data_IF_821689293357
#
_entry.id   IF_821689293357
#
_cell.length_a   1.000
_cell.length_b   1.000
_cell.length_c   1.000
_cell.angle_alpha   90.00
_cell.angle_beta   90.00
_cell.angle_gamma   90.00
#
_symmetry.space_group_name_H-M   'P 1'
#
loop_
_entity.id
_entity.type
_entity.pdbx_description
1 polymer ?
#
# COMPACT_ATOMS: atom_id res chain seq x y z
N UNK A 1 50.49 -10.00 -27.05
CA UNK A 1 49.25 -8.94 -26.69
C UNK A 1 48.39 -9.21 -26.52
N UNK A 2 47.85 -10.27 -26.14
CA UNK A 2 46.19 -11.09 -26.15
C UNK A 2 45.96 -11.06 -25.15
N UNK A 3 46.33 -10.95 -23.73
CA UNK A 3 46.01 -10.53 -22.33
C UNK A 3 44.74 -9.56 -22.27
N UNK A 4 45.67 -8.30 -22.65
CA UNK A 4 44.66 -6.66 -23.09
C UNK A 4 43.18 -6.97 -23.35
N UNK A 5 43.39 -7.27 -24.49
CA UNK A 5 42.06 -7.77 -24.91
C UNK A 5 40.71 -8.64 -24.49
N UNK A 6 41.45 -9.66 -23.99
CA UNK A 6 40.26 -10.38 -22.51
C UNK A 6 39.61 -10.05 -21.58
N UNK A 7 40.95 -8.51 -20.70
CA UNK A 7 40.75 -7.95 -19.87
C UNK A 7 39.19 -6.86 -20.19
N UNK A 8 39.36 -6.32 -21.12
CA UNK A 8 38.43 -5.34 -21.58
C UNK A 8 37.30 -6.39 -22.31
N UNK A 9 37.27 -7.67 -22.50
CA UNK A 9 35.93 -8.18 -22.84
C UNK A 9 35.46 -8.68 -21.37
N UNK A 10 35.93 -8.79 -20.45
CA UNK A 10 35.73 -8.96 -19.40
C UNK A 10 34.62 -8.07 -18.55
N UNK A 11 35.61 -6.71 -18.61
CA UNK A 11 34.69 -5.74 -18.38
C UNK A 11 33.59 -5.05 -18.80
N UNK A 12 33.29 -5.41 -19.96
CA UNK A 12 32.41 -4.81 -20.73
C UNK A 12 30.82 -5.91 -20.22
N UNK A 13 30.87 -6.99 -19.35
CA UNK A 13 29.78 -8.02 -19.48
C UNK A 13 29.48 -7.92 -17.87
N UNK A 14 30.19 -7.00 -17.17
CA UNK A 14 29.80 -6.94 -15.77
C UNK A 14 28.64 -5.69 -15.43
N UNK A 15 28.25 -4.66 -16.64
CA UNK A 15 27.91 -3.50 -16.83
C UNK A 15 26.42 -3.66 -17.09
N UNK A 16 25.61 -4.72 -17.32
CA UNK A 16 24.44 -4.97 -17.31
C UNK A 16 23.40 -5.50 -16.98
N UNK A 17 23.98 -5.44 -15.48
CA UNK A 17 23.00 -5.48 -13.66
C UNK A 17 23.29 -3.92 -13.58
N UNK A 18 22.25 -3.44 -14.72
CA UNK A 18 21.38 -2.48 -14.22
C UNK A 18 20.25 -2.78 -13.34
N UNK A 19 19.93 -2.79 -12.41
CA UNK A 19 18.63 -2.86 -11.43
C UNK A 19 17.59 -2.43 -12.38
N UNK A 20 16.70 -2.79 -13.12
CA UNK A 20 15.67 -3.14 -13.61
C UNK A 20 14.52 -1.85 -12.87
N UNK A 21 14.66 -0.83 -12.71
CA UNK A 21 13.46 0.04 -11.67
C UNK A 21 12.38 -0.73 -12.37
N UNK A 22 11.80 -1.82 -11.60
CA UNK A 22 10.35 -2.32 -12.03
C UNK A 22 9.19 -1.40 -11.66
N UNK A 23 8.93 -0.59 -11.93
CA UNK A 23 7.81 -0.19 -11.80
C UNK A 23 6.72 -0.91 -11.41
N UNK A 24 5.63 0.08 -9.83
CA UNK A 24 5.31 -0.52 -9.21
C UNK A 24 4.29 -1.32 -10.16
N UNK A 25 2.91 -2.20 -9.68
CA UNK A 25 1.66 -3.12 -10.42
C UNK A 25 0.66 -1.89 -10.53
N UNK A 26 0.11 -2.26 -11.45
CA UNK A 26 -1.02 -1.08 -11.63
C UNK A 26 -1.95 -1.03 -10.31
N UNK A 27 -2.19 -2.47 -9.99
CA UNK A 27 -3.42 -2.19 -9.13
C UNK A 27 -2.52 -1.28 -7.51
N UNK A 28 -1.28 -1.29 -7.46
CA UNK A 28 -0.35 -0.59 -6.27
C UNK A 28 -0.22 0.45 -6.71
N UNK A 29 -0.12 1.23 -7.64
CA UNK A 29 -0.57 2.49 -8.25
C UNK A 29 -1.16 2.59 -8.07
N UNK A 30 -2.23 1.95 -8.50
CA UNK A 30 -4.41 3.60 -8.26
C UNK A 30 -4.31 3.25 -7.19
N UNK A 31 -3.98 1.91 -6.16
CA UNK A 31 -4.37 2.48 -4.66
C UNK A 31 -3.10 3.50 -3.75
N UNK A 32 -1.83 3.12 -4.53
CA UNK A 32 -1.45 4.88 -3.81
C UNK A 32 -1.53 6.25 -4.13
N UNK A 33 -2.33 6.17 -5.51
CA UNK A 33 -2.72 7.68 -5.93
C UNK A 33 -4.30 7.63 -4.97
N UNK A 34 -4.66 6.61 -5.16
CA UNK A 34 -5.83 7.13 -3.80
C UNK A 34 -5.73 7.38 -2.55
N UNK A 35 -4.25 6.70 -2.16
CA UNK A 35 -3.65 6.67 -0.44
C UNK A 35 -3.78 8.23 -0.34
N UNK A 36 -2.47 8.61 -1.50
CA UNK A 36 -2.07 9.75 -1.50
C UNK A 36 -3.35 10.69 -1.16
N UNK A 37 -4.30 10.48 -2.07
CA UNK A 37 -4.92 11.66 -1.97
C UNK A 37 -6.24 11.64 -0.69
N UNK A 38 -5.77 10.66 -0.30
CA UNK A 38 -6.89 10.58 1.40
C UNK A 38 -6.08 11.17 2.09
N UNK A 39 -4.57 10.74 2.15
CA UNK A 39 -4.20 11.50 3.39
C UNK A 39 -3.81 13.26 3.00
N UNK A 40 -4.58 13.29 2.13
CA UNK A 40 -4.59 15.43 2.02
C UNK A 40 -6.05 15.30 1.90
N UNK A 41 -7.13 14.64 2.21
CA UNK A 41 -8.45 14.92 2.22
C UNK A 41 -8.64 14.52 3.70
N UNK A 42 -8.28 13.66 4.46
CA UNK A 42 -9.06 12.93 5.47
C UNK A 42 -8.35 13.55 7.31
N UNK A 43 -9.00 14.76 7.47
CA UNK A 43 -8.65 15.70 8.15
C UNK A 43 -9.46 14.83 9.32
N UNK A 44 -8.21 14.53 10.64
CA UNK A 44 -8.98 13.86 11.70
C UNK A 44 -10.09 13.90 12.48
N UNK A 45 -10.53 15.72 12.53
CA UNK A 45 -11.36 16.43 12.52
C UNK A 45 -13.02 15.82 12.43
N UNK A 46 -13.01 15.36 11.27
CA UNK A 46 -14.31 14.99 10.14
C UNK A 46 -14.44 13.44 11.10
N UNK A 47 -14.00 12.91 12.13
CA UNK A 47 -14.32 11.42 12.48
C UNK A 47 -15.90 11.88 13.19
N UNK A 48 -16.32 12.58 13.70
CA UNK A 48 -17.09 12.99 14.43
C UNK A 48 -18.75 13.03 13.51
N UNK A 49 -18.13 13.08 12.09
CA UNK A 49 -19.45 12.93 11.28
C UNK A 49 -20.06 11.76 10.25
N UNK A 50 -18.57 10.60 10.05
CA UNK A 50 -18.51 10.00 9.15
C UNK A 50 -19.64 8.48 9.82
N UNK A 51 -20.73 7.91 9.36
CA UNK A 51 -21.34 6.89 10.10
C UNK A 51 -20.50 5.90 9.76
N UNK A 52 -20.25 4.69 10.87
CA UNK A 52 -19.53 3.57 11.27
C UNK A 52 -20.16 2.69 10.62
N UNK A 53 -20.23 2.38 9.22
CA UNK A 53 -20.78 0.96 8.73
C UNK A 53 -21.09 -0.51 9.67
N UNK A 54 -21.50 -1.08 9.41
CA UNK A 54 -21.19 -2.35 9.72
C UNK A 54 -21.29 -3.20 9.06
N UNK A 55 -20.49 -4.23 8.70
CA UNK A 55 -20.61 -4.99 7.12
C UNK A 55 -21.95 -6.19 7.54
N UNK A 56 -22.95 -5.95 6.32
CA UNK A 56 -24.02 -6.98 6.91
C UNK A 56 -23.30 -8.64 6.34
N UNK A 57 -24.10 -9.43 7.18
CA UNK A 57 -23.46 -10.72 7.47
C UNK A 57 -22.87 -11.61 6.49
N UNK A 58 -23.27 -10.98 4.93
CA UNK A 58 -22.75 -11.66 3.95
C UNK A 58 -21.60 -10.90 3.24
N UNK A 59 -21.55 -9.02 3.45
CA UNK A 59 -20.34 -8.82 2.46
C UNK A 59 -19.15 -8.57 3.31
N UNK A 60 -18.80 -9.58 4.06
CA UNK A 60 -17.40 -9.53 4.57
C UNK A 60 -16.67 -10.34 3.39
N UNK A 61 -16.33 -9.80 2.29
CA UNK A 61 -15.66 -10.29 1.91
C UNK A 61 -14.23 -10.14 1.69
N UNK A 62 -13.86 -10.94 2.38
CA UNK A 62 -12.03 -11.27 3.27
C UNK A 62 -11.38 -10.11 3.39
N UNK A 63 -12.01 -8.95 4.39
CA UNK A 63 -11.09 -8.74 5.26
C UNK A 63 -9.92 -9.63 5.73
N UNK A 64 -8.43 -9.65 5.84
CA UNK A 64 -7.41 -10.28 6.52
C UNK A 64 -8.11 -10.87 8.03
N UNK A 65 -8.36 -11.79 8.55
CA UNK A 65 -8.84 -12.50 9.52
C UNK A 65 -8.40 -11.86 10.71
N UNK A 66 -7.70 -11.33 10.61
CA UNK A 66 -7.85 -10.37 12.06
C UNK A 66 -9.07 -9.89 12.16
N UNK A 67 -9.51 -9.07 11.19
CA UNK A 67 -10.79 -7.99 11.43
C UNK A 67 -11.92 -8.69 11.82
N UNK A 68 -12.21 -8.81 12.92
CA UNK A 68 -13.36 -9.54 13.63
C UNK A 68 -14.29 -8.86 12.96
N UNK A 69 -15.56 -9.06 12.54
CA UNK A 69 -16.94 -8.71 12.39
C UNK A 69 -17.63 -8.16 12.74
N UNK A 70 -17.09 -6.95 13.91
CA UNK A 70 -17.89 -6.00 14.09
C UNK A 70 -17.51 -5.09 14.57
N UNK A 71 -16.09 -4.90 13.42
CA UNK A 71 -15.13 -3.47 13.91
C UNK A 71 -15.46 -2.73 12.31
N UNK A 72 -16.66 -1.48 12.66
CA UNK A 72 -17.20 -0.60 11.99
C UNK A 72 -16.24 0.21 11.25
N UNK A 73 -16.12 0.80 9.96
CA UNK A 73 -15.16 0.94 9.07
C UNK A 73 -16.06 2.85 8.91
N UNK A 74 -15.02 3.47 8.02
CA UNK A 74 -15.50 4.79 7.72
C UNK A 74 -15.04 4.66 6.06
N UNK A 75 -16.50 5.27 5.39
CA UNK A 75 -15.85 5.30 3.59
C UNK A 75 -15.35 6.87 3.58
N UNK A 76 -14.11 6.93 2.68
CA UNK A 76 -13.86 8.23 2.58
C UNK A 76 -14.89 8.42 1.26
N UNK A 77 -15.29 9.89 1.37
CA UNK A 77 -16.35 9.81 0.07
C UNK A 77 -15.89 10.50 -1.20
N UNK A 78 -14.48 10.89 -1.21
CA UNK A 78 -13.63 11.51 -2.41
C UNK A 78 -12.91 10.25 -3.01
N UNK A 79 -11.97 9.29 -1.83
CA UNK A 79 -11.37 8.22 -2.48
C UNK A 79 -11.84 6.44 -2.27
N UNK A 80 -13.04 6.44 -2.01
CA UNK A 80 -14.06 5.67 -1.34
C UNK A 80 -13.00 4.66 -0.87
N UNK A 81 -11.56 4.36 -0.33
CA UNK A 81 -11.04 4.03 1.02
C UNK A 81 -11.78 3.72 2.14
N UNK A 82 -11.56 2.46 2.71
CA UNK A 82 -12.50 2.35 4.09
C UNK A 82 -10.99 2.31 4.87
N UNK A 83 -11.44 3.31 5.69
CA UNK A 83 -10.54 3.58 7.07
C UNK A 83 -11.46 2.74 7.98
N UNK A 84 -10.34 1.94 8.77
CA UNK A 84 -10.88 0.91 9.92
C UNK A 84 -9.72 1.92 11.08
N UNK A 85 -10.84 2.71 11.42
CA UNK A 85 -9.64 3.20 12.82
C UNK A 85 -8.83 2.17 14.14
N UNK A 86 -9.77 1.22 14.57
CA UNK A 86 -9.57 0.33 15.74
C UNK A 86 -8.78 -0.40 15.15
N UNK A 87 -8.33 -0.56 13.89
CA UNK A 87 -7.25 -1.37 13.78
C UNK A 87 -6.06 -0.01 13.06
N UNK A 88 -6.10 0.78 13.09
CA UNK A 88 -4.77 1.50 11.89
C UNK A 88 -4.61 1.06 10.49
N UNK A 89 -5.70 0.75 9.93
CA UNK A 89 -5.72 0.59 8.78
C UNK A 89 -6.55 1.11 7.48
N UNK A 90 -6.12 1.55 6.39
CA UNK A 90 -6.74 1.65 5.02
C UNK A 90 -7.12 0.56 4.49
N UNK A 91 -8.43 0.47 3.25
CA UNK A 91 -8.48 -0.50 2.67
C UNK A 91 -9.07 -0.27 1.73
N UNK A 92 -8.36 -0.38 0.37
CA UNK A 92 -8.92 -0.38 -0.86
C UNK A 92 -9.67 -1.69 -1.58
N UNK A 93 -10.97 -1.59 -1.64
CA UNK A 93 -11.69 -2.92 -1.92
C UNK A 93 -11.92 -2.73 -3.61
N UNK A 94 -11.32 -1.79 -4.74
CA UNK A 94 -11.11 -1.99 -5.91
C UNK A 94 -9.92 -2.64 -6.25
N UNK A 95 -8.93 -2.53 -5.58
CA UNK A 95 -7.23 -3.10 -5.78
C UNK A 95 -7.23 -4.03 -4.86
N UNK A 96 -8.02 -3.96 -4.05
CA UNK A 96 -7.73 -5.53 -2.62
C UNK A 96 -6.62 -4.97 -2.06
N UNK A 97 -5.83 -3.98 -2.02
CA UNK A 97 -4.54 -3.33 -1.28
C UNK A 97 -5.00 -2.74 -0.11
N UNK A 98 -4.24 -2.98 0.88
CA UNK A 98 -4.40 -2.50 2.35
C UNK A 98 -3.12 -1.77 2.92
N UNK A 99 -2.87 -0.95 3.75
CA UNK A 99 -1.93 -0.44 4.37
C UNK A 99 -2.18 -0.16 5.94
N UNK A 100 -1.10 -0.47 6.43
CA UNK A 100 -1.13 0.21 8.08
C UNK A 100 -1.49 1.81 8.08
N UNK A 101 -2.06 2.78 9.30
CA UNK A 101 -2.52 4.10 8.76
C UNK A 101 -2.59 4.78 10.08
N UNK A 102 -1.94 5.77 10.29
CA UNK A 102 -1.95 6.27 11.83
C UNK A 102 -2.17 7.90 11.46
N UNK A 103 -3.51 8.05 11.60
CA UNK A 103 -3.90 9.84 11.31
C UNK A 103 -2.97 10.95 11.92
N UNK A 104 -1.99 10.60 12.89
CA UNK A 104 -0.99 11.65 13.11
C UNK A 104 0.28 11.83 12.46
N UNK A 105 0.47 10.64 11.91
CA UNK A 105 1.86 10.61 11.22
C UNK A 105 1.89 11.06 9.76
N UNK A 106 2.95 11.68 9.68
CA UNK A 106 3.69 12.41 7.74
C UNK A 106 3.48 11.12 7.09
N UNK A 107 2.77 11.23 6.28
CA UNK A 107 2.88 10.06 5.11
C UNK A 107 4.20 10.43 3.59
N UNK A 108 4.93 9.92 3.34
CA UNK A 108 5.75 9.90 2.23
C UNK A 108 5.33 8.94 1.22
N UNK A 109 4.81 9.70 -0.27
CA UNK A 109 4.00 8.27 -1.03
C UNK A 109 5.40 8.37 -2.16
N UNK A 110 5.55 7.32 -2.86
CA UNK A 110 6.45 7.29 -3.82
C UNK A 110 5.46 6.39 -4.79
N UNK A 111 4.40 6.74 -6.08
CA UNK A 111 3.82 6.09 -6.77
C UNK A 111 4.47 5.42 -7.87
N UNK A 112 5.36 5.35 -8.24
CA UNK A 112 6.38 5.17 -9.26
C UNK A 112 7.22 4.04 -9.00
N UNK A 113 8.04 4.12 -7.46
CA UNK A 113 8.62 3.24 -6.99
C UNK A 113 7.28 2.05 -5.70
N UNK A 114 6.31 2.74 -6.36
CA UNK A 114 5.65 1.89 -5.30
C UNK A 114 5.61 2.08 -3.94
N UNK A 115 6.27 3.04 -3.18
CA UNK A 115 6.66 2.93 -2.15
C UNK A 115 5.69 3.82 -1.00
N UNK A 116 5.69 3.54 -0.20
CA UNK A 116 5.52 4.58 1.21
C UNK A 116 5.98 4.15 2.65
N UNK A 117 5.89 5.81 3.09
CA UNK A 117 7.11 6.14 4.22
C UNK A 117 6.05 6.61 5.15
N UNK A 118 6.74 6.16 6.20
CA UNK A 118 5.93 6.98 7.96
C UNK A 118 6.95 7.38 8.47
N UNK A 119 7.20 8.89 8.27
CA UNK A 119 8.58 9.22 8.40
C UNK A 119 10.14 8.54 7.78
N UNK A 120 10.59 8.15 8.43
CA UNK A 120 11.48 7.00 7.41
C UNK A 120 11.86 5.67 7.75
N UNK A 121 10.46 5.10 7.79
CA UNK A 121 10.29 3.88 7.60
C UNK A 121 9.15 3.39 6.64
N UNK A 122 9.86 2.94 6.17
CA UNK A 122 8.56 2.28 5.12
C UNK A 122 7.90 1.13 4.96
N UNK A 123 6.56 1.17 5.32
CA UNK A 123 5.10 0.76 5.24
C UNK A 123 4.60 0.32 4.18
N UNK A 124 4.63 -1.12 4.26
CA UNK A 124 4.12 -1.92 3.32
C UNK A 124 3.16 -2.10 2.96
N UNK A 125 2.04 -1.69 1.64
CA UNK A 125 1.18 -2.41 1.15
C UNK A 125 0.89 -3.56 1.04
N UNK A 126 -0.32 -4.17 1.58
CA UNK A 126 -0.14 -5.90 1.31
C UNK A 126 -1.64 -5.96 0.80
N UNK A 127 -1.57 -6.91 -0.47
CA UNK A 127 -2.59 -7.51 -1.42
C UNK A 127 -3.29 -8.25 -1.04
N UNK A 128 -4.57 -7.88 -0.94
CA UNK A 128 -5.71 -9.69 -0.51
C UNK A 128 -4.90 -10.88 -0.63
N UNK A 129 -4.39 -12.29 -0.28
CA UNK A 129 -3.99 -13.04 0.18
C UNK A 129 -2.36 -13.39 0.17
N UNK A 130 -1.53 -11.84 0.20
CA UNK A 130 -0.11 -12.17 -0.07
C UNK A 130 0.32 -12.67 1.65
N UNK A 131 -0.45 -12.45 2.49
CA UNK A 131 -0.59 -13.49 3.78
C UNK A 131 -0.38 -14.86 3.65
N UNK A 132 0.92 -15.39 3.88
CA UNK A 132 1.31 -16.69 3.54
C UNK A 132 0.67 -17.40 5.10
N UNK A 133 -0.25 -17.99 4.51
CA UNK A 133 -0.78 -18.90 5.54
C UNK A 133 0.79 -19.49 6.08
N UNK A 134 1.04 -19.44 7.34
CA UNK A 134 1.64 -20.12 8.08
C UNK A 134 1.10 -20.08 9.07
N UNK A 135 0.11 -21.58 9.09
CA UNK A 135 -0.79 -22.53 9.52
C UNK A 135 -0.02 -23.95 9.78
#
# INVERSE_FOLDING_TARGET
MNALRFLLLALVMTCVFKAQAQNAPSDLTDFLKRFQLFEKHHNPKVRDTMPILKPDKGETAAIPNAIKKNRGFMIDPVTRLQHYPQLGKVYDPETGYSISYDPKAEYKIDVQAGKVYKGDMEVKPERRGSSSDKG
#
